data_IF_469006681733
#
_entry.id   IF_469006681733
#
_cell.length_a   1.000
_cell.length_b   1.000
_cell.length_c   1.000
_cell.angle_alpha   90.00
_cell.angle_beta   90.00
_cell.angle_gamma   90.00
#
_symmetry.space_group_name_H-M   'P 1'
#
loop_
_entity.id
_entity.type
_entity.pdbx_description
1 polymer ?
#
# COMPACT_ATOMS: atom_id res chain seq x y z
N UNK A 1 30.78 -14.23 -13.17
CA UNK A 1 30.26 -13.62 -12.17
C UNK A 1 29.94 -12.32 -12.00
N UNK A 2 30.84 -11.77 -12.21
CA UNK A 2 30.71 -9.66 -12.61
C UNK A 2 29.48 -8.94 -12.84
N UNK A 3 29.13 -10.04 -14.22
CA UNK A 3 28.42 -9.44 -15.27
C UNK A 3 26.47 -9.14 -15.28
N UNK A 4 26.69 -10.50 -14.26
CA UNK A 4 25.18 -10.97 -13.76
C UNK A 4 24.77 -10.00 -12.61
N UNK A 5 25.83 -9.37 -12.26
CA UNK A 5 25.55 -8.72 -10.65
C UNK A 5 25.12 -7.18 -11.05
N UNK A 6 26.17 -6.43 -12.17
CA UNK A 6 26.03 -5.75 -13.09
C UNK A 6 24.54 -5.47 -13.35
N UNK A 7 23.69 -6.88 -14.56
CA UNK A 7 22.59 -6.16 -15.12
C UNK A 7 21.34 -5.99 -14.05
N UNK A 8 21.83 -7.27 -12.58
CA UNK A 8 20.72 -6.99 -11.81
C UNK A 8 20.84 -5.76 -10.94
N UNK A 9 21.96 -4.98 -10.69
CA UNK A 9 21.94 -3.87 -10.08
C UNK A 9 21.34 -2.89 -11.21
N UNK A 10 21.55 -2.68 -12.54
CA UNK A 10 20.66 -1.83 -13.99
C UNK A 10 19.41 -2.09 -13.35
N UNK A 11 18.72 -3.26 -13.47
CA UNK A 11 17.42 -3.99 -13.34
C UNK A 11 17.01 -2.92 -11.87
N UNK A 12 17.89 -3.50 -10.97
CA UNK A 12 17.37 -2.37 -9.42
C UNK A 12 17.20 -1.39 -9.35
N UNK A 13 18.00 -0.37 -9.96
CA UNK A 13 18.63 0.64 -10.30
C UNK A 13 17.02 1.89 -10.95
N UNK A 14 16.25 1.36 -11.83
CA UNK A 14 14.97 1.52 -12.65
C UNK A 14 13.71 1.27 -11.99
N UNK A 15 13.79 0.50 -10.88
CA UNK A 15 12.69 0.17 -10.10
C UNK A 15 12.67 0.25 -8.97
N UNK A 16 11.36 0.04 -7.90
CA UNK A 16 10.91 0.03 -6.50
C UNK A 16 11.65 -1.04 -5.60
N UNK A 17 12.95 -1.52 -6.34
CA UNK A 17 13.41 -2.38 -5.60
C UNK A 17 14.83 -1.90 -4.61
N UNK A 18 15.26 -1.03 -5.51
CA UNK A 18 16.43 -0.35 -4.61
C UNK A 18 15.90 0.49 -3.49
N UNK A 19 14.68 1.22 -3.60
CA UNK A 19 14.09 2.40 -2.61
C UNK A 19 13.36 1.64 -1.99
N UNK A 20 12.63 0.45 -2.08
CA UNK A 20 11.38 0.16 -0.85
C UNK A 20 11.88 -1.22 -0.83
N UNK A 21 12.87 -2.03 -1.07
CA UNK A 21 13.00 -3.99 -1.04
C UNK A 21 12.51 -4.91 -1.65
N UNK A 22 11.69 -4.25 -2.48
CA UNK A 22 10.40 -5.21 -3.21
C UNK A 22 10.14 -4.63 -4.51
N UNK A 23 9.20 -6.00 -5.54
CA UNK A 23 8.75 -5.03 -6.52
C UNK A 23 7.38 -6.10 -6.62
N UNK A 24 6.16 -5.26 -7.30
CA UNK A 24 5.49 -5.85 -8.15
C UNK A 24 5.75 -7.03 -9.43
N UNK A 25 6.02 -8.12 -9.23
CA UNK A 25 5.71 -9.14 -10.33
C UNK A 25 4.94 -9.12 -11.07
N UNK A 26 3.33 -9.76 -10.40
CA UNK A 26 2.29 -9.79 -11.90
C UNK A 26 1.21 -9.75 -10.83
N UNK A 27 -0.18 -9.62 -11.22
CA UNK A 27 -0.96 -10.15 -10.41
C UNK A 27 -2.26 -10.65 -11.74
N UNK A 28 -3.21 -11.49 -11.16
CA UNK A 28 -4.08 -12.15 -11.89
C UNK A 28 -5.71 -12.78 -11.19
N UNK A 29 -6.54 -11.51 -11.54
CA UNK A 29 -7.86 -12.32 -10.71
C UNK A 29 -8.79 -13.08 -11.90
N UNK A 30 -9.29 -13.84 -11.68
CA UNK A 30 -10.30 -14.72 -12.31
C UNK A 30 -11.53 -14.55 -11.90
N UNK A 31 -12.44 -14.43 -12.71
CA UNK A 31 -14.05 -14.62 -12.10
C UNK A 31 -14.63 -15.67 -11.95
N UNK A 32 -15.84 -16.31 -11.25
CA UNK A 32 -16.57 -17.42 -11.21
C UNK A 32 -16.11 -18.60 -12.43
N UNK A 33 -16.39 -17.76 -13.24
CA UNK A 33 -16.34 -18.86 -14.56
C UNK A 33 -15.09 -19.13 -15.15
N UNK A 34 -13.99 -18.98 -14.31
CA UNK A 34 -12.63 -18.89 -14.49
C UNK A 34 -11.87 -17.97 -15.40
N UNK A 35 -12.17 -16.94 -15.99
CA UNK A 35 -11.83 -16.26 -17.06
C UNK A 35 -11.46 -15.03 -16.50
N UNK A 36 -9.88 -14.72 -16.50
CA UNK A 36 -9.56 -13.68 -15.66
C UNK A 36 -10.06 -12.26 -16.34
N UNK A 37 -10.28 -11.48 -15.17
CA UNK A 37 -10.95 -10.41 -14.96
C UNK A 37 -9.65 -9.22 -14.69
N UNK A 38 -8.41 -9.79 -13.69
CA UNK A 38 -7.43 -8.65 -14.26
C UNK A 38 -6.22 -9.47 -14.15
N UNK A 39 -5.38 -9.14 -15.16
CA UNK A 39 -3.92 -9.99 -15.91
C UNK A 39 -2.82 -9.15 -15.91
N UNK A 40 -2.05 -8.86 -14.76
CA UNK A 40 -0.95 -7.68 -14.98
C UNK A 40 0.43 -8.79 -14.77
N UNK A 41 1.13 -8.29 -15.92
CA UNK A 41 2.54 -9.07 -16.46
C UNK A 41 3.69 -8.51 -16.05
N UNK A 42 4.77 -8.81 -16.12
CA UNK A 42 6.22 -8.70 -15.58
C UNK A 42 6.27 -7.08 -16.43
N UNK A 43 5.84 -6.64 -17.21
CA UNK A 43 6.30 -5.45 -17.84
C UNK A 43 5.27 -4.38 -17.82
N UNK A 44 4.27 -4.68 -16.96
CA UNK A 44 3.59 -3.85 -15.95
C UNK A 44 4.24 -3.64 -14.82
N UNK A 45 4.62 -4.69 -13.85
CA UNK A 45 5.63 -4.93 -12.53
C UNK A 45 6.41 -3.84 -12.42
N UNK A 46 7.26 -4.07 -13.47
CA UNK A 46 8.07 -3.56 -14.31
C UNK A 46 8.41 -1.86 -14.08
N UNK A 47 6.57 -1.15 -14.69
CA UNK A 47 6.96 0.01 -15.35
C UNK A 47 6.39 1.08 -13.64
N UNK A 48 5.86 0.09 -12.51
CA UNK A 48 6.09 0.73 -11.25
C UNK A 48 6.87 1.68 -10.48
N UNK A 49 6.68 2.89 -10.37
CA UNK A 49 7.62 3.55 -9.66
C UNK A 49 7.16 3.94 -8.02
N UNK A 50 8.13 4.43 -7.32
CA UNK A 50 8.04 4.16 -5.91
C UNK A 50 6.77 4.43 -5.35
N UNK A 51 6.41 5.86 -5.85
CA UNK A 51 5.13 6.45 -5.35
C UNK A 51 3.80 5.82 -5.46
N UNK A 52 3.86 4.83 -6.78
CA UNK A 52 3.01 4.24 -7.67
C UNK A 52 2.60 2.83 -6.51
N UNK A 53 3.80 2.75 -5.95
CA UNK A 53 3.24 0.96 -5.41
C UNK A 53 2.24 1.31 -4.60
N UNK A 54 1.95 2.00 -3.77
CA UNK A 54 0.41 1.84 -2.82
C UNK A 54 -0.49 1.60 -3.81
N UNK A 55 -0.81 2.64 -4.80
CA UNK A 55 -1.93 2.43 -5.53
C UNK A 55 -2.07 1.34 -6.60
N UNK A 56 -0.46 0.80 -6.60
CA UNK A 56 -0.71 -0.36 -7.83
C UNK A 56 -0.86 -1.51 -6.25
N UNK A 57 -0.77 -1.77 -5.39
CA UNK A 57 -1.19 -2.65 -4.53
C UNK A 57 -2.81 -2.48 -3.97
N UNK A 58 -3.10 -1.45 -4.11
CA UNK A 58 -4.51 -1.19 -4.04
C UNK A 58 -5.40 -1.94 -5.04
N UNK A 59 -4.76 -1.63 -6.58
CA UNK A 59 -5.33 -2.22 -7.47
C UNK A 59 -5.41 -3.49 -7.52
N UNK A 60 -3.97 -4.12 -7.07
CA UNK A 60 -3.88 -5.66 -6.78
C UNK A 60 -4.93 -6.38 -6.20
N UNK A 61 -5.31 -5.77 -4.67
CA UNK A 61 -6.11 -6.37 -4.04
C UNK A 61 -7.41 -5.69 -3.82
N UNK A 62 -7.54 -5.08 -5.26
CA UNK A 62 -9.29 -4.76 -5.20
C UNK A 62 -9.81 -6.25 -6.36
N UNK A 63 -10.88 -6.08 -5.70
CA UNK A 63 -11.67 -7.43 -6.80
C UNK A 63 -12.97 -6.40 -7.27
N UNK A 64 -13.48 -6.54 -8.31
CA UNK A 64 -15.28 -5.98 -8.38
C UNK A 64 -15.11 -4.71 -8.08
N UNK A 65 -13.99 -3.68 -8.04
CA UNK A 65 -13.74 -2.57 -7.51
C UNK A 65 -13.60 -2.18 -6.08
N UNK A 66 -13.95 -3.09 -5.44
CA UNK A 66 -13.71 -3.49 -3.67
C UNK A 66 -12.39 -3.58 -3.25
N UNK A 67 -11.55 -2.85 -2.33
CA UNK A 67 -11.06 -3.44 -1.33
C UNK A 67 -11.40 -4.82 -0.99
N UNK A 68 -10.20 -5.99 -0.63
CA UNK A 68 -10.76 -6.84 -0.25
C UNK A 68 -9.91 -6.75 1.36
N UNK A 69 -10.54 -6.28 2.07
CA UNK A 69 -9.89 -5.60 3.48
C UNK A 69 -9.44 -7.00 4.59
N UNK A 70 -10.26 -7.94 4.45
CA UNK A 70 -10.18 -9.79 4.90
C UNK A 70 -8.99 -10.02 4.64
N UNK A 71 -8.93 -10.19 3.52
CA UNK A 71 -7.41 -10.52 3.17
C UNK A 71 -6.04 -9.90 3.11
N UNK A 72 -6.38 -8.44 2.81
CA UNK A 72 -5.32 -7.44 3.33
C UNK A 72 -5.06 -7.66 5.04
N UNK A 73 -5.78 -7.59 5.98
CA UNK A 73 -5.63 -7.94 7.27
C UNK A 73 -5.11 -9.38 7.73
N UNK A 74 -5.12 -10.06 7.23
CA UNK A 74 -4.43 -11.72 7.22
C UNK A 74 -3.37 -11.64 6.67
N UNK A 75 -3.05 -10.57 5.39
CA UNK A 75 -1.41 -10.99 4.92
C UNK A 75 -0.62 -9.97 5.90
N UNK A 76 -1.12 -8.51 6.61
CA UNK A 76 -0.29 -7.81 7.14
C UNK A 76 0.10 -8.77 8.26
N UNK A 77 -0.55 -9.66 8.85
CA UNK A 77 -0.59 -10.57 10.23
C UNK A 77 0.29 -11.35 9.56
N UNK A 78 -0.02 -11.69 8.40
CA UNK A 78 1.34 -12.92 8.05
C UNK A 78 2.27 -12.44 7.82
N UNK A 79 2.58 -11.18 7.21
CA UNK A 79 3.66 -10.12 7.32
C UNK A 79 4.53 -9.83 8.62
N UNK A 80 3.53 -9.70 9.56
CA UNK A 80 4.32 -9.57 10.75
C UNK A 80 4.90 -10.68 11.42
N UNK A 81 4.25 -11.84 11.21
CA UNK A 81 4.76 -13.04 12.00
C UNK A 81 6.01 -13.64 10.92
N UNK A 82 6.32 -13.02 9.83
CA UNK A 82 7.15 -13.74 8.92
C UNK A 82 8.11 -12.09 9.59
N UNK A 83 8.32 -10.96 9.46
CA UNK A 83 9.51 -10.23 9.95
C UNK A 83 10.04 -10.78 11.70
N UNK A 84 8.78 -11.41 12.26
CA UNK A 84 9.69 -12.09 13.77
C UNK A 84 9.98 -13.38 13.67
N UNK A 85 9.93 -14.27 12.42
CA UNK A 85 10.77 -15.44 12.19
C UNK A 85 12.37 -14.76 11.47
N UNK A 86 12.00 -13.77 10.78
CA UNK A 86 13.25 -13.60 9.84
C UNK A 86 14.25 -12.85 10.97
N UNK A 87 13.62 -12.16 12.17
CA UNK A 87 14.93 -11.13 12.85
C UNK A 87 15.32 -12.45 14.04
N UNK A 88 14.24 -13.63 14.62
CA UNK A 88 14.92 -14.82 15.18
C UNK A 88 15.49 -15.67 14.55
N UNK A 89 15.27 -16.01 13.50
CA UNK A 89 15.76 -16.99 12.51
C UNK A 89 16.63 -16.63 11.57
N UNK A 90 17.70 -15.63 11.75
CA UNK A 90 18.44 -15.21 10.61
C UNK A 90 19.47 -15.89 9.89
N UNK A 91 19.15 -17.00 9.24
CA UNK A 91 19.82 -17.86 8.76
C UNK A 91 19.88 -17.72 7.18
N UNK A 92 19.53 -17.13 6.63
CA UNK A 92 19.81 -17.11 5.26
C UNK A 92 19.46 -15.82 4.77
N UNK A 93 20.18 -15.43 3.61
CA UNK A 93 20.22 -14.57 2.64
C UNK A 93 19.15 -15.16 1.27
N UNK A 94 18.30 -14.06 1.53
CA UNK A 94 17.26 -14.91 0.17
C UNK A 94 17.53 -13.75 -0.80
N UNK A 95 17.82 -14.00 -1.98
CA UNK A 95 18.36 -13.20 -3.08
C UNK A 95 17.09 -13.52 -4.41
N UNK A 96 16.40 -12.59 -4.88
CA UNK A 96 15.26 -12.37 -5.95
C UNK A 96 14.31 -13.83 -5.68
N UNK A 97 13.79 -13.98 -4.08
CA UNK A 97 12.60 -14.81 -3.80
C UNK A 97 11.78 -13.38 -3.94
N UNK A 98 10.49 -14.70 -3.99
CA UNK A 98 8.73 -13.54 -4.12
C UNK A 98 8.40 -14.22 -2.52
N UNK A 99 7.32 -13.24 -2.43
CA UNK A 99 5.86 -13.57 -1.87
C UNK A 99 4.82 -13.70 -3.27
N UNK A 100 4.32 -14.93 -2.63
CA UNK A 100 2.83 -15.19 -3.24
C UNK A 100 1.69 -15.32 -2.62
N UNK A 101 0.88 -14.24 -3.07
CA UNK A 101 -0.65 -14.16 -2.27
C UNK A 101 -1.60 -14.41 -2.66
N UNK A 102 -2.32 -15.67 -2.43
CA UNK A 102 -3.49 -15.99 -2.84
C UNK A 102 -5.28 -15.91 -2.12
N UNK A 103 -5.83 -15.42 -2.64
CA UNK A 103 -7.11 -15.27 -2.13
C UNK A 103 -8.29 -15.57 -2.71
N UNK A 104 -9.47 -15.71 -2.05
CA UNK A 104 -10.75 -15.41 -2.85
C UNK A 104 -11.50 -14.26 -2.61
N UNK A 105 -12.00 -13.52 -3.48
CA UNK A 105 -12.73 -12.10 -2.61
C UNK A 105 -14.16 -12.11 -2.04
N UNK A 106 -14.69 -13.56 -2.70
CA UNK A 106 -15.71 -13.83 -1.73
C UNK A 106 -15.63 -15.35 -1.52
N UNK A 107 -16.12 -15.66 -0.62
CA UNK A 107 -15.63 -17.25 0.17
C UNK A 107 -15.24 -16.72 1.49
N UNK A 108 -15.60 -18.02 2.20
CA UNK A 108 -14.36 -18.57 3.36
C UNK A 108 -13.12 -19.30 3.59
N UNK A 109 -12.92 -19.54 2.53
CA UNK A 109 -11.37 -19.38 2.53
C UNK A 109 -9.98 -18.99 2.38
N UNK A 110 -9.31 -19.65 3.48
CA UNK A 110 -8.45 -18.91 4.44
C UNK A 110 -7.43 -18.21 3.09
N UNK A 111 -7.15 -16.87 3.59
CA UNK A 111 -6.23 -16.37 2.51
C UNK A 111 -4.70 -16.97 2.71
N UNK A 112 -3.92 -17.15 1.48
CA UNK A 112 -2.49 -17.94 1.79
C UNK A 112 -1.06 -16.93 1.81
N UNK A 113 -0.33 -16.69 2.22
CA UNK A 113 0.80 -15.99 1.57
C UNK A 113 1.83 -17.30 1.78
N UNK A 114 2.74 -17.08 0.89
CA UNK A 114 3.85 -18.04 0.37
C UNK A 114 5.06 -17.77 0.22
N UNK A 115 6.26 -17.92 0.67
CA UNK A 115 7.90 -17.49 0.34
C UNK A 115 8.28 -18.71 -1.22
N UNK A 116 8.62 -18.29 -2.32
CA UNK A 116 8.83 -19.08 -3.24
C UNK A 116 10.14 -18.38 -3.36
N UNK A 117 10.13 -19.33 -5.06
CA UNK A 117 12.08 -18.81 -5.54
C UNK A 117 13.27 -18.80 -4.54
N UNK A 118 13.62 -20.04 -4.15
CA UNK A 118 14.64 -20.28 -3.53
C UNK A 118 16.03 -20.34 -4.23
N UNK A 119 15.70 -20.24 -5.78
CA UNK A 119 17.15 -20.82 -6.07
C UNK A 119 18.07 -19.97 -5.72
N UNK A 120 18.12 -18.65 -5.69
CA UNK A 120 19.73 -17.79 -5.21
C UNK A 120 19.21 -17.84 -3.21
N UNK A 121 18.82 -18.48 -2.47
CA UNK A 121 19.06 -18.64 -0.93
C UNK A 121 20.34 -19.35 -0.98
N UNK A 122 21.15 -18.21 0.38
CA UNK A 122 22.15 -18.30 0.93
C UNK A 122 22.27 -18.81 2.27
N UNK A 123 23.30 -20.22 2.94
CA UNK A 123 22.98 -19.69 4.59
C UNK A 123 23.92 -18.26 4.75
N UNK A 124 23.89 -17.75 5.69
CA UNK A 124 24.07 -16.52 6.02
C UNK A 124 25.15 -16.94 7.31
N UNK A 125 26.19 -16.51 7.45
CA UNK A 125 27.20 -16.90 8.66
C UNK A 125 27.39 -15.88 9.74
N UNK A 126 27.70 -16.44 10.73
CA UNK A 126 28.08 -15.30 11.86
C UNK A 126 26.63 -14.05 11.83
N UNK A 127 25.75 -14.21 12.56
CA UNK A 127 24.86 -13.14 13.18
C UNK A 127 24.06 -12.60 12.22
N UNK A 128 24.64 -12.93 11.10
CA UNK A 128 24.62 -11.67 9.32
C UNK A 128 22.97 -11.78 9.86
N UNK A 129 22.31 -10.79 9.61
CA UNK A 129 20.65 -10.78 8.94
C UNK A 129 20.47 -10.30 7.32
N UNK A 130 19.71 -10.72 6.90
CA UNK A 130 19.28 -10.25 5.35
C UNK A 130 18.60 -9.04 5.44
N UNK A 131 18.87 -7.53 5.20
CA UNK A 131 18.43 -6.34 5.70
C UNK A 131 17.95 -6.12 4.88
N UNK A 132 18.13 -6.40 3.32
CA UNK A 132 17.62 -6.47 2.20
C UNK A 132 15.76 -6.71 2.07
N UNK A 133 16.07 -8.00 2.44
CA UNK A 133 14.57 -8.68 2.91
C UNK A 133 13.65 -8.24 3.87
N UNK A 134 14.20 -8.34 4.95
CA UNK A 134 13.71 -7.27 5.88
C UNK A 134 13.10 -6.07 5.85
N UNK A 135 13.91 -5.28 4.94
CA UNK A 135 13.68 -3.89 4.21
C UNK A 135 12.61 -3.75 4.14
N UNK A 136 12.36 -4.68 2.70
CA UNK A 136 11.36 -4.96 1.64
C UNK A 136 9.71 -5.33 2.08
N UNK A 137 10.05 -6.76 3.25
CA UNK A 137 8.87 -7.45 4.66
C UNK A 137 8.23 -5.59 5.03
N UNK A 138 8.86 -5.45 5.85
CA UNK A 138 8.87 -4.35 6.48
C UNK A 138 7.97 -2.93 5.86
N UNK A 139 8.48 -2.40 4.92
CA UNK A 139 7.79 -1.18 3.85
C UNK A 139 6.11 -2.14 3.62
N UNK A 140 6.06 -3.46 3.25
CA UNK A 140 5.06 -4.19 2.52
C UNK A 140 4.13 -4.23 3.77
N UNK A 141 4.46 -4.32 4.30
CA UNK A 141 3.69 -4.42 6.09
C UNK A 141 3.13 -3.56 6.11
N UNK A 142 4.10 -2.25 6.47
CA UNK A 142 3.72 -0.68 6.58
C UNK A 142 2.30 -0.42 5.15
N UNK A 143 2.55 -0.28 4.05
CA UNK A 143 1.47 -0.43 2.93
C UNK A 143 0.30 -1.08 3.34
N UNK A 144 0.68 -2.13 3.93
CA UNK A 144 -0.95 -2.85 3.87
C UNK A 144 -1.14 -2.31 5.55
N UNK A 145 -0.43 -2.09 6.39
CA UNK A 145 -1.33 -0.87 7.15
C UNK A 145 -2.10 -0.04 6.60
N UNK A 146 -1.24 1.06 5.75
CA UNK A 146 -1.97 2.18 5.00
C UNK A 146 -2.80 2.08 4.58
N UNK A 147 -3.37 0.59 3.39
CA UNK A 147 -4.15 0.48 2.67
C UNK A 147 -5.36 0.03 3.63
N UNK A 148 -5.51 -1.04 4.77
CA UNK A 148 -6.62 -0.84 5.97
C UNK A 148 -7.00 0.11 6.88
N UNK A 149 -6.01 0.98 6.67
CA UNK A 149 -6.66 2.50 7.38
C UNK A 149 -8.00 3.14 6.72
N UNK A 150 -9.32 3.65 7.41
CA UNK A 150 -10.22 4.08 6.70
C UNK A 150 -9.77 5.11 5.81
N UNK A 151 -10.35 5.44 4.75
CA UNK A 151 -10.00 6.47 3.61
C UNK A 151 -10.65 7.79 4.88
N UNK A 152 -9.37 8.25 5.27
CA UNK A 152 -9.69 9.49 5.76
C UNK A 152 -10.31 10.50 5.82
N UNK A 153 -11.60 11.05 5.76
CA UNK A 153 -12.19 11.93 4.82
C UNK A 153 -10.79 13.10 4.41
N UNK A 154 -11.45 13.60 3.21
CA UNK A 154 -10.22 15.03 3.21
C UNK A 154 -9.91 15.88 3.72
N UNK A 155 -9.15 16.25 4.80
CA UNK A 155 -9.41 17.63 5.42
C UNK A 155 -10.45 18.71 4.28
N UNK A 156 -11.55 18.88 4.55
CA UNK A 156 -12.46 19.81 4.16
C UNK A 156 -13.56 20.10 4.92
N UNK A 157 -13.41 21.36 5.15
CA UNK A 157 -14.28 21.83 6.65
C UNK A 157 -14.27 21.63 7.62
N UNK A 158 -13.13 21.36 8.30
CA UNK A 158 -12.86 22.31 9.72
C UNK A 158 -13.49 23.70 9.50
N UNK A 159 -14.76 23.98 10.04
CA UNK A 159 -15.30 25.31 9.89
C UNK A 159 -14.64 26.12 10.28
N UNK A 160 -14.21 27.10 8.70
CA UNK A 160 -13.73 28.34 8.77
C UNK A 160 -15.07 29.00 9.10
N UNK A 161 -15.27 29.46 10.65
CA UNK A 161 -16.54 30.66 11.12
C UNK A 161 -16.41 31.49 10.50
N UNK A 162 -17.36 32.28 9.06
CA UNK A 162 -17.20 32.82 8.93
C UNK A 162 -17.85 34.36 10.21
N UNK A 163 -16.73 35.17 9.93
CA UNK A 163 -17.31 36.64 10.45
C UNK A 163 -18.55 36.85 11.05
N UNK A 164 -18.96 37.41 11.78
CA UNK A 164 -20.47 37.67 11.83
C UNK A 164 -20.74 38.96 10.70
N UNK A 165 -21.65 38.75 9.97
CA UNK A 165 -22.65 39.87 9.12
C UNK A 165 -21.97 40.95 9.78
N UNK A 166 -22.30 42.44 8.67
CA UNK A 166 -22.48 43.41 9.35
C UNK A 166 -23.26 44.06 10.15
N UNK A 167 -22.89 45.01 11.42
CA UNK A 167 -23.77 45.48 12.14
C UNK A 167 -25.08 46.62 11.77
N UNK A 168 -26.61 46.31 12.77
CA UNK A 168 -27.68 46.61 12.09
C UNK A 168 -27.31 48.22 11.66
N UNK A 169 -28.23 48.45 10.57
CA UNK A 169 -28.44 50.07 10.31
C UNK A 169 -29.78 49.90 11.04
N UNK A 170 -28.72 51.23 12.22
CA UNK A 170 -29.62 52.41 13.37
C UNK A 170 -31.45 52.97 12.28
N UNK A 171 -32.10 52.32 12.82
CA UNK A 171 -33.23 53.16 12.61
C UNK A 171 -33.21 54.47 13.23
N UNK A 172 -33.60 55.77 12.38
CA UNK A 172 -33.84 56.68 12.72
C UNK A 172 -34.87 56.88 13.50
N UNK A 173 -35.04 57.98 14.28
CA UNK A 173 -36.57 57.95 15.05
C UNK A 173 -37.90 58.49 14.44
N UNK A 174 -39.17 58.44 14.67
CA UNK A 174 -40.23 58.97 13.70
C UNK A 174 -40.27 60.33 14.18
N UNK A 175 -39.79 61.86 13.63
CA UNK A 175 -40.38 63.36 13.56
C UNK A 175 -41.87 63.15 13.42
N UNK A 176 -42.82 63.48 14.54
CA UNK A 176 -44.21 63.66 14.50
C UNK A 176 -44.45 64.88 15.32
N UNK A 177 -44.58 65.92 14.60
CA UNK A 177 -45.33 67.09 14.99
C UNK A 177 -45.24 67.82 16.37
N UNK A 178 -45.92 68.96 17.37
CA UNK A 178 -46.75 69.19 16.16
C UNK A 178 -46.39 71.10 16.23
N UNK A 179 -47.31 71.89 15.53
CA UNK A 179 -47.19 73.83 15.46
C UNK A 179 -47.79 74.53 16.56
N UNK A 180 -47.61 75.89 16.12
CA UNK A 180 -48.26 76.85 16.17
C UNK A 180 -46.91 78.17 16.55
N UNK A 181 -47.82 79.52 16.26
CA UNK A 181 -47.44 80.77 16.38
C UNK A 181 -47.65 81.20 15.04
#
# INVERSE_FOLDING_TARGET
MWAKRITHLAKDRDTTTRCLGLRLMGAMHSTPSGRPSLKLGKAWGKSIRPLELLPALRRVFSVGGELCRTALAHFRDSLHQLLQVLEAQPHWQLISSSLLFVFEAEGASKPQMRMIDFAHSYRLEHCAKDYGYLFGVRNLHAMFEALLQPDSPPPEAQHVQFWPTAPPKTASPPSGGPGAG
#
